data_IF_100383107740
#
_entry.id   IF_100383107740
#
_cell.length_a   1.000
_cell.length_b   1.000
_cell.length_c   1.000
_cell.angle_alpha   90.00
_cell.angle_beta   90.00
_cell.angle_gamma   90.00
#
_symmetry.space_group_name_H-M   'P 1'
#
loop_
_entity.id
_entity.type
_entity.pdbx_description
1 polymer ?
#
# COMPACT_ATOMS: atom_id res chain seq x y z
N UNK A 1 -28.50 14.79 -71.96
CA UNK A 1 -27.45 14.89 -70.59
C UNK A 1 -27.88 15.67 -69.50
N UNK A 2 -27.92 14.66 -68.90
CA UNK A 2 -29.10 14.82 -67.41
C UNK A 2 -27.89 15.01 -66.40
N UNK A 3 -27.78 16.29 -65.74
CA UNK A 3 -26.82 16.45 -64.55
C UNK A 3 -26.95 15.56 -63.01
N UNK A 4 -26.46 14.99 -62.49
CA UNK A 4 -26.70 14.57 -61.27
C UNK A 4 -25.99 15.35 -59.90
N UNK A 5 -27.09 15.55 -59.32
CA UNK A 5 -26.34 16.33 -57.96
C UNK A 5 -25.34 15.50 -57.40
N UNK A 6 -24.56 16.87 -56.58
CA UNK A 6 -23.51 16.27 -55.91
C UNK A 6 -23.94 16.07 -54.39
N UNK A 7 -23.82 15.07 -53.59
CA UNK A 7 -24.21 14.56 -52.50
C UNK A 7 -22.80 14.96 -50.98
N UNK A 8 -23.35 16.04 -50.20
CA UNK A 8 -22.29 16.77 -49.54
C UNK A 8 -21.74 15.85 -47.93
N UNK A 9 -21.29 14.88 -48.12
CA UNK A 9 -21.16 14.18 -46.67
C UNK A 9 -20.42 15.42 -45.59
N UNK A 10 -21.48 15.66 -44.28
CA UNK A 10 -21.36 16.16 -42.94
C UNK A 10 -20.65 15.36 -42.50
N UNK A 11 -18.90 15.11 -42.06
CA UNK A 11 -18.24 14.75 -41.13
C UNK A 11 -18.39 15.21 -40.15
N UNK A 12 -19.05 14.42 -38.99
CA UNK A 12 -19.10 15.21 -37.46
C UNK A 12 -17.88 14.86 -37.01
N UNK A 13 -17.22 16.03 -36.73
CA UNK A 13 -15.87 16.06 -35.90
C UNK A 13 -16.62 16.08 -34.65
N UNK A 14 -16.05 14.72 -33.72
CA UNK A 14 -15.95 14.63 -32.59
C UNK A 14 -14.73 15.54 -31.85
N UNK A 15 -14.71 16.71 -31.58
CA UNK A 15 -13.46 17.53 -30.77
C UNK A 15 -13.79 16.84 -29.20
N UNK A 16 -12.78 16.27 -28.66
CA UNK A 16 -12.55 15.81 -27.23
C UNK A 16 -11.72 16.73 -26.86
N UNK A 17 -12.84 17.57 -26.13
CA UNK A 17 -12.00 18.71 -25.35
C UNK A 17 -11.16 18.19 -24.40
N UNK A 18 -9.93 19.01 -23.93
CA UNK A 18 -9.29 17.70 -22.84
C UNK A 18 -10.07 17.83 -21.34
N UNK A 19 -10.11 16.92 -20.73
CA UNK A 19 -10.95 16.50 -19.62
C UNK A 19 -10.05 17.51 -18.39
N UNK A 20 -10.30 18.83 -17.95
CA UNK A 20 -10.19 19.38 -17.19
C UNK A 20 -9.76 18.33 -15.69
N UNK A 21 -8.47 18.33 -15.11
CA UNK A 21 -8.09 17.71 -14.15
C UNK A 21 -9.60 17.91 -12.93
N UNK A 22 -9.73 16.96 -12.75
CA UNK A 22 -11.18 17.30 -11.41
C UNK A 22 -10.79 17.83 -10.40
N UNK A 23 -10.73 19.31 -10.18
CA UNK A 23 -9.87 19.68 -8.79
C UNK A 23 -10.69 19.05 -7.55
N UNK A 24 -9.82 18.11 -6.66
CA UNK A 24 -10.44 17.91 -5.69
C UNK A 24 -10.18 19.05 -4.62
N UNK A 25 -11.49 18.48 -3.84
CA UNK A 25 -11.75 19.04 -2.44
C UNK A 25 -10.80 18.48 -1.30
N UNK A 26 -9.81 19.04 -0.63
CA UNK A 26 -9.35 18.52 0.35
C UNK A 26 -9.73 19.32 1.59
N UNK A 27 -10.10 18.57 3.08
CA UNK A 27 -10.33 19.11 4.44
C UNK A 27 -8.99 18.38 4.95
N UNK A 28 -8.20 18.68 5.99
CA UNK A 28 -7.74 18.58 7.21
C UNK A 28 -8.36 18.13 8.27
N UNK A 29 -8.27 17.09 8.58
CA UNK A 29 -9.20 16.21 9.57
C UNK A 29 -8.40 16.65 10.98
N UNK A 30 -6.89 16.23 10.80
CA UNK A 30 -6.22 16.12 12.29
C UNK A 30 -4.73 16.82 11.52
N UNK A 31 -3.45 17.41 12.23
CA UNK A 31 -2.85 17.65 12.16
C UNK A 31 -1.85 16.93 13.39
N UNK A 32 -0.46 17.76 12.81
CA UNK A 32 0.71 17.51 14.11
C UNK A 32 0.69 15.69 14.64
N UNK A 33 0.22 14.92 13.51
CA UNK A 33 0.61 13.35 13.20
C UNK A 33 2.23 13.17 12.96
N UNK A 34 2.62 13.02 13.99
CA UNK A 34 4.28 12.37 14.01
C UNK A 34 4.29 11.28 13.23
N UNK A 35 4.88 11.68 11.53
CA UNK A 35 4.83 10.40 10.90
C UNK A 35 4.04 9.23 11.02
N UNK A 36 2.85 9.72 10.56
CA UNK A 36 1.72 8.93 10.29
C UNK A 36 2.04 7.87 9.45
N UNK A 37 1.46 6.68 9.48
CA UNK A 37 2.36 5.54 8.46
C UNK A 37 0.67 5.17 8.23
N UNK A 38 -0.11 4.49 8.84
CA UNK A 38 -1.59 3.26 8.93
C UNK A 38 -2.48 3.93 9.10
N UNK A 39 -3.88 4.18 8.50
CA UNK A 39 -5.04 4.02 9.37
C UNK A 39 -6.29 2.89 8.83
N UNK A 40 -6.91 2.44 9.86
CA UNK A 40 -8.02 2.02 9.56
C UNK A 40 -9.50 2.24 10.07
N UNK A 41 -10.35 2.31 9.25
CA UNK A 41 -11.75 2.64 10.00
C UNK A 41 -12.07 1.61 10.93
N UNK A 42 -12.84 1.83 12.17
CA UNK A 42 -13.38 1.02 12.87
C UNK A 42 -14.93 0.77 12.40
N UNK A 43 -15.97 -0.42 12.80
CA UNK A 43 -17.34 -0.57 12.13
C UNK A 43 -17.79 0.37 12.46
N UNK A 44 -18.34 1.22 13.60
CA UNK A 44 -18.61 2.72 13.36
C UNK A 44 -19.23 3.46 12.44
N UNK A 45 -17.86 3.34 11.67
CA UNK A 45 -17.41 4.46 10.06
C UNK A 45 -17.43 5.37 10.97
N UNK A 46 -16.97 5.55 11.60
CA UNK A 46 -16.45 7.52 12.11
C UNK A 46 -15.31 6.95 13.04
N UNK A 47 -15.09 6.54 13.28
CA UNK A 47 -13.53 6.42 14.35
C UNK A 47 -11.96 5.66 13.91
N UNK A 48 -11.35 6.43 13.58
CA UNK A 48 -10.08 5.74 13.07
C UNK A 48 -8.97 5.05 13.66
N UNK A 49 -7.99 4.68 14.06
CA UNK A 49 -6.87 3.61 14.26
C UNK A 49 -5.56 4.36 13.46
N UNK A 50 -4.82 5.11 14.15
CA UNK A 50 -3.55 6.12 13.27
C UNK A 50 -2.28 5.24 13.86
N UNK A 51 -1.31 4.81 13.30
CA UNK A 51 -0.54 4.45 13.66
C UNK A 51 0.74 5.24 13.04
N UNK A 52 1.60 6.14 14.00
CA UNK A 52 2.94 6.68 14.48
C UNK A 52 3.77 6.06 14.48
N UNK A 53 4.92 6.63 13.08
CA UNK A 53 6.14 5.59 12.98
C UNK A 53 6.90 5.40 14.68
N UNK A 54 7.63 6.34 15.49
CA UNK A 54 7.32 6.95 16.49
C UNK A 54 6.89 5.80 17.81
N UNK A 55 5.94 5.18 17.23
CA UNK A 55 5.82 3.62 18.41
C UNK A 55 4.29 3.50 18.46
N UNK A 56 3.52 5.02 17.92
CA UNK A 56 2.11 5.32 18.97
C UNK A 56 0.95 4.77 18.32
N UNK A 57 0.18 3.68 18.65
CA UNK A 57 -1.23 3.47 18.20
C UNK A 57 -2.38 4.80 18.91
N UNK A 58 -2.95 5.16 18.19
CA UNK A 58 -3.92 6.48 18.61
C UNK A 58 -5.39 6.25 17.94
N UNK A 59 -6.48 7.03 18.67
CA UNK A 59 -7.85 6.70 17.87
C UNK A 59 -7.98 8.12 17.41
N UNK A 60 -8.77 8.39 16.41
CA UNK A 60 -9.13 9.57 16.06
C UNK A 60 -10.72 9.97 15.69
N UNK A 61 -11.43 10.64 15.71
CA UNK A 61 -12.92 10.14 15.91
C UNK A 61 -13.50 12.15 15.66
N UNK A 62 -14.17 12.10 14.86
CA UNK A 62 -14.76 13.41 14.55
C UNK A 62 -15.13 14.31 15.61
N UNK A 63 -15.15 15.42 16.15
CA UNK A 63 -15.69 16.24 17.27
C UNK A 63 -14.83 15.83 18.76
N UNK A 64 -14.05 14.85 18.30
CA UNK A 64 -13.24 14.50 19.64
C UNK A 64 -11.63 14.88 19.45
N UNK A 65 -11.56 14.50 18.52
CA UNK A 65 -10.37 14.82 17.81
C UNK A 65 -9.11 13.24 17.92
N UNK A 66 -7.93 13.43 17.87
CA UNK A 66 -7.12 12.40 18.48
C UNK A 66 -6.56 12.17 19.85
N UNK A 67 -6.91 10.85 20.28
CA UNK A 67 -6.91 10.64 21.89
C UNK A 67 -5.74 10.38 21.98
N UNK A 68 -5.03 10.23 22.99
CA UNK A 68 -3.58 9.67 24.20
C UNK A 68 -3.54 8.29 23.22
N UNK A 69 -1.90 8.34 23.51
CA UNK A 69 -1.88 6.73 22.79
C UNK A 69 -2.42 5.86 23.55
N UNK A 70 -2.80 4.52 22.98
CA UNK A 70 -3.39 3.30 23.46
C UNK A 70 -2.08 2.50 24.00
N UNK A 71 -2.86 2.12 25.37
CA UNK A 71 -1.58 1.40 26.31
C UNK A 71 -1.93 -0.16 25.48
N UNK A 72 -0.59 -1.02 26.01
CA UNK A 72 -0.62 -2.04 25.66
C UNK A 72 0.00 -2.55 23.94
N UNK A 73 0.07 -1.13 22.99
CA UNK A 73 1.31 -1.33 21.93
C UNK A 73 2.56 -1.76 22.16
N UNK A 74 3.22 -2.74 21.42
CA UNK A 74 4.67 -3.50 21.69
C UNK A 74 5.53 -2.35 21.59
N UNK A 75 6.13 -2.64 22.01
CA UNK A 75 7.83 -1.55 21.87
C UNK A 75 8.14 -1.71 20.48
N UNK A 76 8.53 -0.38 19.54
CA UNK A 76 9.28 -0.67 18.41
C UNK A 76 10.82 -0.61 18.99
N UNK A 77 11.41 -0.80 17.20
CA UNK A 77 12.44 -0.20 16.87
C UNK A 77 12.37 1.01 16.02
N UNK A 78 12.30 2.03 16.40
CA UNK A 78 11.65 3.64 15.32
C UNK A 78 12.71 4.23 15.09
N UNK A 79 13.51 3.49 14.28
CA UNK A 79 14.84 4.14 13.10
C UNK A 79 14.52 4.31 11.73
N UNK A 80 14.70 5.55 11.22
CA UNK A 80 14.91 5.60 9.96
C UNK A 80 13.29 5.02 9.37
N UNK A 81 13.16 3.70 8.35
CA UNK A 81 11.85 3.64 8.08
C UNK A 81 11.60 2.47 8.82
N UNK A 82 11.90 2.27 10.10
CA UNK A 82 11.37 1.31 10.97
C UNK A 82 10.80 1.94 12.20
N UNK A 83 9.78 1.44 12.53
CA UNK A 83 9.16 1.58 13.63
C UNK A 83 7.95 1.06 13.88
N UNK A 84 6.57 1.91 14.59
CA UNK A 84 5.27 0.86 14.25
C UNK A 84 4.55 1.43 13.06
N UNK A 85 4.33 0.39 12.56
CA UNK A 85 3.56 0.32 10.86
C UNK A 85 2.18 0.28 10.54
N UNK A 86 2.13 -1.10 10.12
CA UNK A 86 0.71 -1.54 10.10
C UNK A 86 -0.06 -1.41 11.35
N UNK A 87 -1.55 -1.27 10.74
CA UNK A 87 -2.56 -1.18 11.36
C UNK A 87 -3.84 -1.97 10.47
N UNK A 88 -4.31 -3.09 10.57
CA UNK A 88 -5.40 -3.94 9.99
C UNK A 88 -6.18 -4.57 11.04
N UNK A 89 -7.44 -4.36 10.53
CA UNK A 89 -8.85 -4.86 11.61
C UNK A 89 -8.66 -6.72 10.93
N UNK A 90 -8.76 -7.15 12.30
CA UNK A 90 -9.47 -8.78 11.92
C UNK A 90 -10.77 -8.88 10.92
N UNK A 91 -10.96 -9.55 9.96
CA UNK A 91 -12.11 -10.16 9.13
C UNK A 91 -13.27 -10.06 10.17
N UNK A 92 -13.49 -10.68 11.75
CA UNK A 92 -14.29 -10.59 12.59
C UNK A 92 -14.03 -9.86 13.99
N UNK A 93 -13.64 -8.69 13.59
CA UNK A 93 -13.48 -7.46 14.60
C UNK A 93 -15.02 -7.43 15.17
N UNK A 94 -15.77 -7.28 14.48
CA UNK A 94 -17.30 -6.85 15.35
C UNK A 94 -17.12 -7.50 16.45
N UNK A 95 -16.49 -9.47 16.61
CA UNK A 95 -16.63 -9.91 17.91
C UNK A 95 -15.95 -9.74 18.26
N UNK A 96 -14.43 -10.05 18.09
CA UNK A 96 -13.09 -10.46 18.19
C UNK A 96 -12.50 -9.47 18.82
N UNK A 97 -12.68 -7.82 18.15
CA UNK A 97 -12.14 -6.62 18.35
C UNK A 97 -10.58 -7.41 18.18
N UNK A 98 -10.40 -7.66 17.43
CA UNK A 98 -8.59 -8.13 17.07
C UNK A 98 -8.43 -7.17 16.23
N UNK A 99 -7.01 -6.68 16.86
CA UNK A 99 -6.24 -5.46 15.68
C UNK A 99 -4.69 -6.00 15.61
N UNK A 100 -4.38 -6.09 14.35
CA UNK A 100 -3.00 -6.40 13.73
C UNK A 100 -2.29 -5.48 13.81
N UNK A 101 -0.62 -5.45 13.64
CA UNK A 101 0.04 -4.68 13.82
C UNK A 101 0.81 -5.13 13.15
N UNK A 102 1.72 -3.97 12.30
CA UNK A 102 2.89 -4.65 12.19
C UNK A 102 3.81 -3.61 12.65
N UNK A 103 5.18 -3.92 12.54
CA UNK A 103 6.25 -3.04 13.81
C UNK A 103 7.71 -3.62 13.80
N UNK A 104 8.65 -3.03 13.93
CA UNK A 104 9.99 -3.34 13.71
C UNK A 104 10.85 -3.38 15.22
N UNK A 105 11.61 -4.27 14.91
CA UNK A 105 12.21 -4.81 16.18
C UNK A 105 13.86 -5.12 15.79
N UNK A 106 14.76 -4.91 16.29
CA UNK A 106 16.12 -5.48 16.24
C UNK A 106 16.80 -5.71 17.12
N UNK A 107 17.62 -6.91 16.75
CA UNK A 107 18.85 -7.81 17.62
C UNK A 107 20.00 -6.85 17.98
N UNK A 108 20.45 -7.90 18.95
CA UNK A 108 21.78 -7.40 19.75
C UNK A 108 22.44 -6.77 18.82
N UNK A 109 23.03 -6.65 17.23
CA UNK A 109 23.93 -6.51 16.72
C UNK A 109 23.21 -5.36 15.75
N UNK A 110 21.85 -4.64 15.74
CA UNK A 110 21.53 -3.70 15.94
C UNK A 110 20.47 -4.27 14.37
N UNK A 111 20.83 -4.85 13.85
CA UNK A 111 19.63 -5.42 12.51
C UNK A 111 18.50 -5.53 12.69
N UNK A 112 17.74 -5.03 11.93
CA UNK A 112 16.17 -4.46 12.55
C UNK A 112 15.36 -5.84 11.35
N UNK A 113 14.30 -6.20 11.62
CA UNK A 113 13.24 -6.90 10.55
C UNK A 113 12.03 -6.25 11.06
N UNK A 114 11.33 -6.85 10.34
CA UNK A 114 9.57 -6.47 10.53
C UNK A 114 8.79 -7.83 11.41
N UNK A 115 8.43 -7.13 12.49
CA UNK A 115 7.42 -8.18 13.08
C UNK A 115 5.86 -8.16 13.13
N UNK A 116 5.13 -9.32 13.06
CA UNK A 116 3.88 -8.76 12.90
C UNK A 116 2.62 -10.14 13.88
N UNK A 117 1.72 -9.28 14.50
CA UNK A 117 1.34 -9.86 16.05
C UNK A 117 -0.33 -8.83 16.23
N UNK A 118 -0.86 -9.51 16.46
CA UNK A 118 -2.27 -8.27 17.23
C UNK A 118 -2.75 -9.10 18.28
N UNK A 119 -3.37 -8.01 19.08
CA UNK A 119 -4.49 -7.94 20.42
C UNK A 119 -5.53 -7.62 19.94
N UNK A 120 -6.11 -7.62 21.59
CA UNK A 120 -7.68 -7.34 21.10
C UNK A 120 -8.00 -5.17 21.73
N UNK A 121 -8.52 -4.91 20.85
CA UNK A 121 -9.03 -3.56 21.44
C UNK A 121 -10.09 -3.39 22.35
N UNK A 122 -9.42 -2.42 23.62
CA UNK A 122 -10.84 -2.27 24.11
C UNK A 122 -11.75 -1.70 23.62
N UNK A 123 -12.86 -1.61 24.43
CA UNK A 123 -14.36 -1.29 23.72
C UNK A 123 -14.22 0.24 23.96
N UNK A 124 -13.10 0.91 24.91
CA UNK A 124 -12.93 2.17 24.95
C UNK A 124 -11.96 3.15 23.99
N UNK A 125 -11.09 1.85 23.29
CA UNK A 125 -10.18 2.05 22.50
C UNK A 125 -9.17 2.41 22.61
N UNK A 126 -9.09 2.79 24.14
CA UNK A 126 -7.81 2.82 25.00
C UNK A 126 -6.43 1.89 25.55
N UNK A 127 -6.66 0.58 25.39
CA UNK A 127 -6.09 -0.39 25.77
C UNK A 127 -5.85 -1.24 24.60
N UNK A 128 -4.83 -1.86 23.83
CA UNK A 128 -4.53 -3.13 23.05
C UNK A 128 -4.24 -4.03 24.14
N UNK A 129 -5.28 -5.43 24.88
CA UNK A 129 -4.84 -6.16 25.45
C UNK A 129 -4.29 -7.52 25.03
N UNK A 130 -2.99 -8.55 25.53
CA UNK A 130 -3.12 -9.87 24.75
C UNK A 130 -2.21 -10.25 23.64
N UNK A 131 -1.18 -9.11 23.25
CA UNK A 131 -0.69 -8.85 22.26
C UNK A 131 0.16 -9.97 21.87
N UNK A 132 0.15 -11.02 21.00
CA UNK A 132 1.12 -11.55 20.79
C UNK A 132 1.28 -11.57 19.12
N UNK A 133 2.83 -11.85 19.47
CA UNK A 133 3.40 -12.01 17.92
C UNK A 133 3.02 -13.54 16.91
N UNK A 134 2.88 -13.09 16.11
CA UNK A 134 2.69 -14.18 14.85
C UNK A 134 3.78 -14.68 13.97
N UNK A 135 4.64 -13.65 13.84
CA UNK A 135 5.65 -14.11 12.79
C UNK A 135 6.59 -12.82 12.90
N UNK A 136 7.90 -13.99 12.73
CA UNK A 136 9.06 -12.29 12.53
C UNK A 136 9.85 -12.52 11.40
N UNK A 137 10.17 -11.23 10.48
CA UNK A 137 10.98 -11.58 9.24
C UNK A 137 12.14 -11.67 9.81
N UNK A 138 12.56 -12.97 9.34
CA UNK A 138 14.08 -13.85 9.45
C UNK A 138 14.85 -14.13 8.56
N UNK A 139 16.44 -14.06 8.47
CA UNK A 139 17.12 -13.89 9.54
C UNK A 139 16.47 -11.75 9.51
N UNK A 140 16.76 -11.23 10.66
CA UNK A 140 16.93 -9.77 10.78
C UNK A 140 18.23 -8.96 10.13
N UNK A 141 18.04 -7.84 8.93
CA UNK A 141 18.90 -8.05 8.01
C UNK A 141 18.54 -6.48 7.60
N UNK A 142 18.19 -5.55 8.79
CA UNK A 142 17.82 -4.23 8.11
C UNK A 142 18.80 -2.95 8.81
N UNK A 143 19.58 -2.40 8.26
CA UNK A 143 20.04 -1.19 8.92
C UNK A 143 19.23 -0.13 9.38
N UNK A 144 17.27 -0.07 9.07
CA UNK A 144 16.64 0.95 8.97
C UNK A 144 15.56 1.23 7.82
N UNK A 145 16.10 0.06 6.36
CA UNK A 145 15.42 0.44 5.59
C UNK A 145 15.17 -0.35 4.21
N UNK A 146 14.36 -0.76 3.57
CA UNK A 146 13.75 -1.57 2.70
C UNK A 146 12.98 -2.75 3.76
N UNK A 147 12.39 -2.74 4.66
CA UNK A 147 11.38 -3.89 5.44
C UNK A 147 10.46 -3.90 5.07
N UNK A 148 9.46 -2.88 4.32
CA UNK A 148 7.83 -3.06 4.15
C UNK A 148 6.97 -3.42 5.06
N UNK A 149 6.24 -4.05 4.93
CA UNK A 149 5.22 -4.54 6.43
C UNK A 149 3.81 -4.61 6.04
N UNK A 150 3.99 -3.79 5.00
CA UNK A 150 2.13 -3.71 5.06
C UNK A 150 1.21 -4.89 5.13
N UNK A 151 0.44 -5.18 5.66
CA UNK A 151 -0.94 -6.37 6.05
C UNK A 151 -1.97 -5.87 5.30
N UNK A 152 -2.39 -6.94 4.28
CA UNK A 152 -3.97 -7.09 3.96
C UNK A 152 -4.90 -8.35 4.27
N UNK A 153 -6.01 -8.10 4.43
CA UNK A 153 -7.14 -9.80 4.11
C UNK A 153 -7.36 -9.40 3.17
N UNK A 154 -7.60 -10.74 2.54
CA UNK A 154 -8.28 -11.43 1.50
C UNK A 154 -10.02 -11.48 1.90
N UNK A 155 -10.85 -12.18 1.17
CA UNK A 155 -12.23 -11.92 1.19
C UNK A 155 -12.70 -13.54 2.46
N UNK A 156 -11.25 -14.24 1.94
CA UNK A 156 -11.70 -15.73 2.59
C UNK A 156 -11.03 -15.95 3.95
N UNK A 157 -10.11 -14.99 4.36
CA UNK A 157 -9.59 -14.49 5.61
C UNK A 157 -8.47 -15.08 5.55
N UNK A 158 -7.11 -14.85 4.80
CA UNK A 158 -5.80 -15.03 4.87
C UNK A 158 -5.66 -13.55 4.77
N UNK A 159 -4.30 -13.45 5.60
CA UNK A 159 -3.45 -12.53 5.78
C UNK A 159 -2.39 -12.47 4.90
N UNK A 160 -2.68 -11.55 3.77
CA UNK A 160 -1.29 -11.08 3.22
C UNK A 160 -0.12 -10.35 4.14
N UNK A 161 1.08 -10.76 3.95
CA UNK A 161 2.22 -9.49 4.69
C UNK A 161 3.38 -9.42 3.80
N UNK A 162 3.51 -8.19 3.24
CA UNK A 162 4.46 -7.64 2.47
C UNK A 162 5.89 -7.20 3.04
N UNK A 163 6.84 -8.22 3.02
CA UNK A 163 8.48 -7.87 3.36
C UNK A 163 9.37 -7.48 2.27
N UNK A 164 9.68 -6.52 2.84
CA UNK A 164 11.03 -5.57 1.99
C UNK A 164 12.45 -6.67 1.97
N UNK A 165 13.53 -6.65 1.08
CA UNK A 165 14.63 -7.22 1.46
C UNK A 165 15.67 -7.14 2.14
N UNK A 166 15.21 -6.08 3.16
CA UNK A 166 16.12 -4.98 3.87
C UNK A 166 17.63 -4.88 3.38
N UNK A 167 17.74 -4.32 2.19
CA UNK A 167 18.61 -3.96 1.50
C UNK A 167 20.15 -5.31 1.62
N UNK A 168 19.79 -6.50 1.05
CA UNK A 168 20.10 -7.61 1.02
C UNK A 168 19.57 -8.22 0.00
N UNK A 169 20.09 -7.52 -1.39
CA UNK A 169 18.89 -7.98 -2.87
C UNK A 169 19.12 -9.05 -2.84
N UNK A 170 20.25 -9.98 -2.81
CA UNK A 170 19.97 -11.18 -2.86
C UNK A 170 19.26 -12.11 -2.53
N UNK A 171 18.72 -11.61 -1.26
CA UNK A 171 17.94 -12.44 -0.01
C UNK A 171 16.80 -12.73 -0.80
N UNK A 172 15.97 -11.77 -1.58
CA UNK A 172 14.89 -11.62 -2.49
C UNK A 172 14.20 -12.78 -3.20
N UNK A 173 15.51 -13.78 -3.69
CA UNK A 173 15.73 -14.65 -4.26
C UNK A 173 15.73 -15.94 -3.10
N UNK A 174 16.12 -16.10 -2.34
CA UNK A 174 16.57 -17.16 -1.29
C UNK A 174 15.01 -17.64 -0.68
N UNK A 175 14.69 -18.69 -0.42
CA UNK A 175 13.42 -19.40 -0.37
C UNK A 175 13.45 -19.47 1.58
N UNK A 176 14.47 -19.45 1.67
CA UNK A 176 15.26 -20.40 3.20
C UNK A 176 15.07 -18.78 4.32
N UNK A 177 14.56 -17.48 3.34
CA UNK A 177 14.76 -16.11 3.90
C UNK A 177 13.15 -15.62 3.96
N UNK A 178 12.93 -14.70 4.86
CA UNK A 178 11.55 -13.98 4.42
C UNK A 178 11.78 -12.46 4.07
N UNK A 179 13.37 -12.30 3.50
CA UNK A 179 13.31 -10.99 3.05
C UNK A 179 13.01 -10.67 1.58
N UNK A 180 12.42 -9.69 1.13
CA UNK A 180 12.06 -9.55 -0.28
C UNK A 180 10.96 -10.50 -0.33
N UNK A 181 9.88 -10.84 -0.12
CA UNK A 181 8.72 -11.91 -0.05
C UNK A 181 6.98 -11.14 0.34
N UNK A 182 6.04 -11.91 -0.39
CA UNK A 182 4.73 -11.94 0.00
C UNK A 182 4.61 -13.19 0.29
N UNK A 183 4.30 -12.89 1.82
CA UNK A 183 3.76 -14.07 2.63
C UNK A 183 2.51 -13.88 2.71
N UNK A 184 1.69 -15.67 2.90
CA UNK A 184 -0.03 -15.55 3.39
C UNK A 184 0.21 -16.63 4.59
N UNK A 185 -0.62 -16.28 5.68
CA UNK A 185 -1.02 -16.76 6.28
C UNK A 185 -2.44 -16.98 6.80
N UNK A 186 -2.70 -17.80 7.47
CA UNK A 186 -4.89 -17.84 8.21
C UNK A 186 -5.20 -16.78 9.26
N UNK A 187 -6.23 -16.16 9.12
CA UNK A 187 -6.53 -14.71 10.16
C UNK A 187 -6.13 -15.45 11.77
N UNK A 188 -6.19 -16.29 12.02
CA UNK A 188 -5.07 -16.89 13.34
C UNK A 188 -3.22 -16.87 13.37
N UNK A 189 -3.30 -16.67 12.18
CA UNK A 189 -1.30 -16.25 11.91
C UNK A 189 -1.06 -17.75 11.73
N UNK A 190 -1.81 -18.65 11.22
CA UNK A 190 -1.10 -20.15 11.18
C UNK A 190 -0.88 -20.00 9.28
N UNK A 191 0.16 -21.10 8.91
CA UNK A 191 0.41 -21.73 8.03
C UNK A 191 -0.51 -22.40 6.83
N UNK A 192 -0.83 -22.04 6.24
CA UNK A 192 -1.91 -22.38 5.39
C UNK A 192 -1.16 -24.02 4.15
N UNK A 193 -1.82 -25.01 4.58
CA UNK A 193 -1.37 -26.08 4.23
C UNK A 193 -1.48 -26.50 2.65
N UNK A 194 -2.04 -25.13 1.72
CA UNK A 194 -1.74 -25.19 0.27
C UNK A 194 -1.13 -24.16 -0.04
N UNK A 195 -0.09 -23.75 0.81
CA UNK A 195 1.32 -22.22 0.29
C UNK A 195 1.87 -23.15 -0.55
N UNK A 196 2.58 -22.43 -1.48
CA UNK A 196 3.66 -23.23 -2.40
C UNK A 196 4.18 -23.75 -1.95
N UNK A 197 5.50 -23.33 -1.06
CA UNK A 197 6.47 -24.02 -1.13
C UNK A 197 6.36 -24.82 0.84
N UNK A 198 4.99 -25.16 1.09
CA UNK A 198 4.77 -26.07 2.22
C UNK A 198 5.58 -27.62 2.15
N UNK A 199 5.96 -28.23 1.23
CA UNK A 199 6.24 -28.94 1.08
C UNK A 199 7.81 -29.06 0.47
N UNK A 200 8.22 -27.63 0.23
CA UNK A 200 9.90 -27.64 -0.05
C UNK A 200 10.87 -27.52 0.66
N UNK A 201 11.54 -28.54 0.90
CA UNK A 201 12.75 -29.04 1.92
C UNK A 201 13.40 -27.55 1.93
N UNK A 202 13.73 -26.64 2.85
CA UNK A 202 15.06 -25.25 3.04
C UNK A 202 14.06 -24.64 2.76
N UNK A 203 12.84 -24.74 2.16
CA UNK A 203 11.69 -23.01 1.81
C UNK A 203 10.96 -23.02 3.08
N UNK A 204 10.73 -21.28 3.75
CA UNK A 204 9.78 -21.10 4.29
C UNK A 204 8.58 -21.61 3.97
N UNK A 205 7.57 -22.23 4.16
CA UNK A 205 6.58 -22.34 4.26
C UNK A 205 5.52 -21.21 4.13
N UNK A 206 5.65 -20.24 4.90
CA UNK A 206 4.84 -18.81 4.82
C UNK A 206 4.72 -17.91 3.80
N UNK A 207 5.70 -18.48 2.93
CA UNK A 207 6.05 -17.65 1.31
C UNK A 207 5.19 -17.85 0.40
N UNK A 208 4.26 -17.03 0.23
CA UNK A 208 3.23 -16.87 -1.28
C UNK A 208 3.70 -16.44 -2.65
N UNK A 209 4.94 -15.26 -2.84
CA UNK A 209 5.68 -15.01 -3.67
C UNK A 209 7.16 -14.40 -3.25
N UNK A 210 7.82 -14.18 -4.41
CA UNK A 210 9.10 -13.68 -3.84
C UNK A 210 9.83 -12.97 -5.07
N UNK A 211 11.18 -12.47 -4.75
CA UNK A 211 11.66 -11.30 -5.62
C UNK A 211 10.66 -10.57 -5.66
N UNK A 212 10.79 -9.59 -4.49
CA UNK A 212 10.52 -8.14 -4.48
C UNK A 212 11.04 -7.74 -3.38
N UNK A 213 11.49 -6.15 -3.81
CA UNK A 213 12.78 -5.58 -3.25
C UNK A 213 12.00 -4.25 -2.15
N UNK A 214 11.30 -3.56 -2.17
CA UNK A 214 10.58 -2.95 -0.96
C UNK A 214 9.25 -2.55 -1.55
N UNK A 215 8.24 -3.68 -0.86
CA UNK A 215 6.65 -3.44 -0.98
C UNK A 215 6.57 -2.24 0.11
N UNK A 216 5.32 -1.26 -0.24
CA UNK A 216 4.84 -0.29 0.45
C UNK A 216 3.22 0.22 0.65
N UNK A 217 2.75 -0.67 -1.14
CA UNK A 217 0.94 -0.94 -0.86
C UNK A 217 1.10 -2.01 -0.98
N UNK A 218 -0.44 -2.82 -0.50
CA UNK A 218 -1.28 -4.13 -0.59
C UNK A 218 -2.25 -3.91 -0.54
N UNK A 219 -3.32 -3.94 -1.43
CA UNK A 219 -4.26 -3.60 -1.27
C UNK A 219 -5.31 -5.06 -2.02
N UNK A 220 -6.62 -5.77 -1.73
CA UNK A 220 -7.75 -6.09 -2.57
C UNK A 220 -8.08 -5.54 -3.39
N UNK A 221 -8.07 -6.08 -4.74
CA UNK A 221 -8.84 -5.79 -5.91
C UNK A 221 -10.26 -5.99 -5.71
N UNK A 222 -10.95 -5.26 -5.49
CA UNK A 222 -12.42 -5.42 -5.37
C UNK A 222 -13.39 -6.31 -6.30
N UNK A 223 -13.21 -5.98 -7.39
CA UNK A 223 -13.94 -6.36 -8.71
C UNK A 223 -13.25 -7.99 -9.06
N UNK A 224 -11.61 -8.35 -8.64
CA UNK A 224 -10.85 -9.83 -8.93
C UNK A 224 -10.85 -10.52 -7.91
N UNK A 225 -10.82 -10.40 -6.55
CA UNK A 225 -10.61 -10.66 -5.61
C UNK A 225 -9.10 -11.31 -5.54
N UNK A 226 -8.59 -10.46 -6.33
CA UNK A 226 -6.54 -10.66 -6.66
C UNK A 226 -5.60 -9.59 -5.69
N UNK A 227 -5.27 -9.84 -4.75
CA UNK A 227 -4.01 -9.14 -4.17
C UNK A 227 -3.11 -7.79 -5.13
N UNK A 228 -3.74 -6.74 -5.47
CA UNK A 228 -2.24 -6.37 -5.75
C UNK A 228 -1.19 -5.74 -4.53
N UNK A 229 -0.19 -5.33 -5.74
CA UNK A 229 1.21 -4.44 -4.43
C UNK A 229 1.47 -3.64 -4.84
N UNK A 230 2.59 -2.66 -4.42
CA UNK A 230 3.23 -1.45 -5.39
C UNK A 230 4.50 -1.56 -4.12
N UNK A 231 5.46 -1.38 -5.05
CA UNK A 231 7.15 -1.20 -4.20
C UNK A 231 7.93 -0.61 -4.81
N UNK A 232 8.88 0.03 -3.89
CA UNK A 232 10.28 0.83 -4.29
C UNK A 232 10.89 0.37 -5.15
N UNK A 233 11.37 0.54 -6.58
CA UNK A 233 12.45 0.09 -7.14
C UNK A 233 14.07 1.13 -6.36
N UNK A 234 14.72 0.77 -6.81
CA UNK A 234 16.35 1.42 -6.47
C UNK A 234 16.34 2.77 -7.17
N UNK A 235 16.99 3.52 -8.01
CA UNK A 235 16.93 4.86 -8.57
C UNK A 235 15.87 4.66 -9.88
N UNK A 236 14.66 4.84 -9.53
CA UNK A 236 13.84 4.32 -10.72
C UNK A 236 13.33 2.94 -10.93
N UNK A 237 12.11 2.36 -11.32
CA UNK A 237 11.79 1.01 -11.37
C UNK A 237 10.82 0.69 -10.26
N UNK A 238 10.02 2.01 -10.01
CA UNK A 238 9.19 1.76 -8.45
C UNK A 238 7.83 0.74 -9.59
N UNK A 239 6.82 -0.04 -8.83
CA UNK A 239 6.19 -1.36 -9.78
C UNK A 239 5.37 -1.59 -9.27
N UNK A 240 3.86 -1.50 -9.75
CA UNK A 240 2.57 -2.45 -8.94
C UNK A 240 2.81 -3.61 -9.73
N UNK A 241 2.32 -4.39 -8.84
CA UNK A 241 2.36 -6.12 -9.54
C UNK A 241 0.84 -6.82 -8.58
N UNK A 242 0.58 -7.95 -9.20
CA UNK A 242 -0.35 -8.69 -8.65
C UNK A 242 0.67 -9.86 -8.19
N UNK A 243 1.09 -10.32 -6.97
CA UNK A 243 1.43 -11.62 -6.24
C UNK A 243 0.66 -12.72 -6.65
N UNK A 244 1.37 -13.66 -7.45
CA UNK A 244 0.42 -14.89 -7.37
C UNK A 244 1.48 -15.79 -7.25
N UNK A 245 0.65 -16.91 -6.78
CA UNK A 245 1.37 -18.29 -5.80
C UNK A 245 2.37 -18.90 -6.42
N UNK A 246 3.59 -18.88 -5.64
CA UNK A 246 4.88 -19.33 -6.08
C UNK A 246 5.92 -18.79 -7.06
N UNK A 247 5.25 -17.36 -7.53
CA UNK A 247 5.53 -16.82 -8.40
C UNK A 247 6.73 -15.93 -8.00
N UNK A 248 8.09 -15.73 -8.75
CA UNK A 248 9.12 -14.70 -8.76
C UNK A 248 8.78 -13.29 -9.48
N UNK A 249 9.31 -12.39 -8.79
CA UNK A 249 9.02 -11.09 -9.55
C UNK A 249 10.46 -10.35 -9.73
N UNK A 250 11.36 -10.97 -9.84
CA UNK A 250 12.31 -11.02 -10.47
C UNK A 250 13.70 -10.66 -9.74
N UNK A 251 13.17 -9.06 -8.80
CA UNK A 251 14.27 -8.59 -7.68
C UNK A 251 15.11 -9.59 -7.31
N UNK A 252 16.86 -9.46 -7.08
CA UNK A 252 17.30 -8.47 -8.50
C UNK A 252 17.52 -8.63 -9.30
N UNK A 253 17.63 -9.98 -10.01
CA UNK A 253 18.04 -10.19 -11.33
C UNK A 253 17.15 -9.97 -12.25
N UNK A 254 15.85 -8.87 -12.42
CA UNK A 254 14.67 -8.59 -12.92
C UNK A 254 14.79 -7.11 -12.16
N UNK A 255 14.83 -5.76 -12.89
CA UNK A 255 14.36 -4.77 -12.33
C UNK A 255 14.47 -3.53 -13.76
N UNK A 256 13.68 -2.23 -13.24
CA UNK A 256 13.19 -1.39 -14.13
C UNK A 256 14.36 -0.39 -14.03
N UNK A 257 14.84 -0.31 -12.59
CA UNK A 257 15.62 0.56 -12.08
C UNK A 257 16.57 0.64 -12.32
N UNK A 258 17.87 1.24 -11.91
CA UNK A 258 19.29 0.89 -11.66
C UNK A 258 19.77 1.42 -10.60
N UNK A 259 20.91 1.28 -9.88
CA UNK A 259 21.75 1.07 -8.72
C UNK A 259 21.66 2.92 -8.61
N UNK A 260 21.97 3.39 -7.65
CA UNK A 260 21.90 5.05 -7.18
C UNK A 260 23.02 5.25 -7.37
N UNK A 261 23.90 5.02 -7.84
CA UNK A 261 25.59 5.24 -8.11
C UNK A 261 25.09 5.76 -9.58
N UNK A 262 23.94 5.28 -10.39
CA UNK A 262 23.95 5.07 -11.93
C UNK A 262 24.22 4.13 -12.76
N UNK A 263 24.88 3.03 -12.48
CA UNK A 263 25.34 2.22 -13.04
C UNK A 263 23.97 1.17 -12.86
N UNK A 264 24.11 -0.23 -13.52
CA UNK A 264 23.48 -1.60 -13.29
C UNK A 264 23.20 -2.13 -12.29
N UNK A 265 22.28 -2.32 -11.49
CA UNK A 265 22.68 -3.21 -9.78
C UNK A 265 22.93 -4.44 -10.52
N UNK A 266 24.13 -4.70 -9.40
CA UNK A 266 24.84 -5.72 -9.52
C UNK A 266 24.55 -7.16 -10.45
N UNK A 267 23.98 -7.22 -9.74
CA UNK A 267 22.93 -8.61 -9.69
C UNK A 267 21.83 -8.55 -11.03
N UNK A 268 21.66 -7.86 -11.62
CA UNK A 268 20.41 -7.90 -12.19
C UNK A 268 21.09 -8.95 -13.85
N UNK A 269 20.53 -9.13 -14.69
CA UNK A 269 20.11 -9.37 -15.96
C UNK A 269 19.77 -8.80 -16.65
N UNK A 270 18.81 -8.01 -16.85
CA UNK A 270 18.00 -7.08 -17.63
C UNK A 270 16.96 -6.69 -16.75
N UNK A 271 15.67 -6.03 -17.73
CA UNK A 271 14.28 -5.46 -16.83
C UNK A 271 13.39 -6.60 -17.57
N UNK A 272 13.91 -7.45 -18.01
CA UNK A 272 12.82 -8.85 -18.26
C UNK A 272 14.18 -10.12 -18.13
N UNK A 273 13.54 -11.10 -17.51
CA UNK A 273 14.38 -12.39 -17.07
C UNK A 273 13.01 -13.73 -17.17
N UNK A 274 14.08 -14.45 -17.84
CA UNK A 274 13.06 -15.84 -18.00
C UNK A 274 13.24 -16.45 -16.58
N UNK A 275 12.05 -16.38 -16.05
CA UNK A 275 11.56 -17.54 -15.11
C UNK A 275 10.99 -16.10 -14.37
N UNK A 276 10.90 -15.18 -14.37
CA UNK A 276 10.18 -13.90 -13.86
C UNK A 276 9.06 -13.43 -14.52
N UNK A 277 8.18 -13.16 -13.73
CA UNK A 277 7.09 -12.28 -13.85
C UNK A 277 7.39 -10.67 -13.89
N UNK A 278 6.57 -10.07 -14.78
CA UNK A 278 6.71 -8.69 -15.23
C UNK A 278 5.73 -7.85 -14.19
N UNK A 279 6.01 -6.63 -14.08
CA UNK A 279 5.30 -5.75 -13.30
C UNK A 279 3.47 -5.63 -14.22
N UNK A 280 2.81 -5.11 -13.34
CA UNK A 280 1.66 -4.72 -14.48
C UNK A 280 1.80 -3.21 -14.99
N UNK A 281 2.68 -2.66 -14.10
CA UNK A 281 2.97 -0.89 -14.34
C UNK A 281 4.36 -0.70 -13.67
N UNK A 282 4.89 0.23 -14.20
CA UNK A 282 6.07 0.64 -13.71
C UNK A 282 6.91 2.28 -13.92
N UNK A 283 7.21 2.68 -13.14
CA UNK A 283 7.67 4.12 -13.37
C UNK A 283 9.61 4.31 -13.30
N UNK A 284 9.69 4.33 -14.62
CA UNK A 284 11.13 4.81 -14.67
C UNK A 284 11.68 5.59 -13.81
N UNK A 285 11.11 6.87 -13.51
CA UNK A 285 11.41 7.75 -12.49
C UNK A 285 10.52 7.53 -11.08
N UNK A 286 10.85 6.82 -10.34
CA UNK A 286 10.44 6.13 -8.99
C UNK A 286 9.38 7.63 -8.26
N UNK A 287 8.83 7.29 -8.38
CA UNK A 287 7.67 8.84 -7.42
C UNK A 287 7.78 8.52 -5.87
N UNK A 288 8.19 7.10 -5.33
CA UNK A 288 8.44 6.67 -4.39
C UNK A 288 7.04 6.08 -3.93
N UNK A 289 6.39 5.79 -4.55
CA UNK A 289 5.27 5.25 -4.04
C UNK A 289 4.91 4.79 -3.05
N UNK A 290 3.79 4.41 -2.23
CA UNK A 290 3.62 4.07 -0.64
C UNK A 290 2.29 3.20 -0.31
N UNK A 291 1.31 3.88 0.01
CA UNK A 291 -0.50 2.94 0.51
C UNK A 291 -1.15 3.44 -0.59
N UNK A 292 -1.49 2.50 -0.68
CA UNK A 292 -2.61 1.99 -2.44
C UNK A 292 -4.11 1.76 -1.73
N UNK A 293 -5.40 2.37 -2.58
CA UNK A 293 -6.69 2.06 -2.26
C UNK A 293 -7.39 1.62 -3.83
N UNK A 294 -8.27 0.59 -3.64
CA UNK A 294 -8.99 0.59 -4.89
C UNK A 294 -10.37 1.63 -4.66
N UNK A 295 -10.79 2.41 -5.43
CA UNK A 295 -12.10 3.12 -5.21
C UNK A 295 -12.77 2.22 -6.02
N UNK A 296 -14.22 1.75 -5.42
CA UNK A 296 -14.80 1.47 -5.51
C UNK A 296 -16.86 1.71 -5.16
N UNK A 297 -16.84 2.57 -4.81
CA UNK A 297 -17.66 3.78 -4.06
C UNK A 297 -18.31 4.26 -5.19
N UNK A 298 -19.55 4.30 -5.07
CA UNK A 298 -20.52 5.11 -5.45
C UNK A 298 -20.82 6.22 -5.77
N UNK A 299 -20.36 6.86 -4.73
CA UNK A 299 -19.25 8.54 -4.41
C UNK A 299 -19.38 9.28 -5.38
N UNK A 300 -18.45 8.86 -5.94
CA UNK A 300 -17.50 9.56 -7.18
C UNK A 300 -17.52 8.54 -8.47
N UNK A 301 -18.55 8.88 -8.93
CA UNK A 301 -18.34 7.61 -10.52
C UNK A 301 -17.34 7.96 -11.13
N UNK A 302 -17.11 8.96 -11.43
CA UNK A 302 -15.39 9.48 -11.89
C UNK A 302 -14.64 8.30 -11.31
N UNK A 303 -13.83 8.42 -10.14
CA UNK A 303 -13.22 7.74 -9.68
C UNK A 303 -13.38 5.88 -9.91
N UNK A 304 -14.56 5.78 -9.92
CA UNK A 304 -14.60 4.04 -10.23
C UNK A 304 -13.81 3.47 -11.35
N UNK A 305 -13.39 2.35 -10.85
CA UNK A 305 -12.25 1.52 -11.30
C UNK A 305 -10.74 2.17 -11.29
N UNK A 306 -10.87 2.96 -10.00
CA UNK A 306 -9.42 3.77 -10.10
C UNK A 306 -8.79 2.96 -8.98
N UNK A 307 -7.33 2.99 -8.62
CA UNK A 307 -6.46 2.47 -7.72
C UNK A 307 -5.45 4.11 -7.56
N UNK A 308 -6.41 4.21 -6.08
CA UNK A 308 -4.68 5.32 -5.89
C UNK A 308 -3.87 4.98 -4.81
N UNK A 309 -2.67 5.71 -5.46
CA UNK A 309 -1.41 5.57 -4.63
C UNK A 309 -1.14 6.66 -4.42
N UNK A 310 -0.50 6.72 -2.76
CA UNK A 310 0.47 7.76 -2.26
C UNK A 310 1.71 7.97 -2.55
N UNK A 311 2.54 8.86 -3.13
CA UNK A 311 3.51 9.31 -3.51
C UNK A 311 4.75 10.09 -2.54
N UNK A 312 5.89 9.48 -2.22
CA UNK A 312 6.63 10.17 -0.70
C UNK A 312 7.36 11.08 -1.82
N UNK A 313 7.88 10.65 -2.57
CA UNK A 313 9.24 11.69 -3.25
C UNK A 313 8.39 12.63 -3.85
N UNK A 314 7.56 12.17 -4.99
CA UNK A 314 6.93 12.81 -5.84
C UNK A 314 6.17 13.93 -5.04
N UNK A 315 5.54 14.15 -3.96
CA UNK A 315 4.57 14.71 -3.08
C UNK A 315 3.32 14.58 -3.35
N UNK A 316 2.95 13.68 -4.04
CA UNK A 316 1.40 13.63 -4.92
C UNK A 316 0.66 12.11 -4.37
N UNK A 317 -0.71 12.37 -4.77
CA UNK A 317 -1.71 11.66 -4.42
C UNK A 317 -1.67 10.72 -6.16
N UNK A 318 -1.64 9.39 -6.66
CA UNK A 318 -1.18 8.50 -7.70
C UNK A 318 -2.77 8.52 -7.80
N UNK A 319 -3.51 8.78 -9.12
CA UNK A 319 -4.57 7.86 -9.63
C UNK A 319 -4.15 7.20 -10.72
N UNK A 320 -4.44 5.62 -10.60
CA UNK A 320 -4.14 5.25 -12.20
C UNK A 320 -5.87 4.83 -12.63
N UNK A 321 -6.28 4.90 -13.21
CA UNK A 321 -7.50 4.37 -14.04
C UNK A 321 -7.00 3.07 -14.69
N UNK A 322 -7.71 1.89 -13.94
CA UNK A 322 -7.15 0.47 -14.26
C UNK A 322 -8.77 -0.07 -15.36
N UNK A 323 -8.38 -1.14 -16.32
CA UNK A 323 -9.23 -1.61 -17.05
C UNK A 323 -8.78 -3.29 -17.41
N UNK A 324 -9.48 -4.16 -15.98
CA UNK A 324 -9.02 -5.39 -15.74
C UNK A 324 -7.25 -5.11 -15.09
N UNK A 325 -6.33 -6.34 -15.40
CA UNK A 325 -5.22 -5.68 -15.18
C UNK A 325 -4.63 -4.85 -16.25
N UNK A 326 -4.86 -3.57 -16.86
CA UNK A 326 -4.20 -2.64 -17.84
C UNK A 326 -4.30 -1.58 -16.82
N UNK A 327 -3.25 -0.18 -17.11
CA UNK A 327 -3.40 0.65 -16.79
C UNK A 327 -4.09 1.62 -17.71
N UNK A 328 -4.93 2.22 -17.78
CA UNK A 328 -5.15 3.21 -18.80
C UNK A 328 -5.34 4.80 -18.74
N UNK A 329 -5.03 5.42 -17.94
CA UNK A 329 -5.09 6.87 -17.44
C UNK A 329 -3.73 6.48 -16.28
N UNK A 330 -3.59 8.09 -15.94
CA UNK A 330 -2.72 7.94 -14.96
C UNK A 330 -2.59 9.56 -14.82
N UNK A 331 -3.32 9.72 -13.46
CA UNK A 331 -3.30 11.40 -13.00
C UNK A 331 -2.58 11.90 -11.91
N UNK A 332 -1.93 12.82 -11.06
CA UNK A 332 -1.10 13.39 -10.22
C UNK A 332 -2.58 14.34 -9.23
N UNK A 333 -2.84 14.11 -8.18
CA UNK A 333 -3.39 14.79 -7.31
C UNK A 333 -2.35 15.42 -6.26
N UNK A 334 -3.20 16.66 -5.58
CA UNK A 334 -2.37 17.36 -4.69
C UNK A 334 -0.94 17.26 -4.14
N UNK A 335 -0.73 17.95 -5.83
CA UNK A 335 0.80 18.04 -5.90
C UNK A 335 1.03 19.16 -5.86
N UNK A 336 0.29 20.50 -5.40
CA UNK A 336 0.32 21.62 -4.88
C UNK A 336 0.31 21.95 -3.37
N UNK A 337 -0.03 21.40 -2.69
CA UNK A 337 0.11 20.76 -1.51
C UNK A 337 2.39 20.72 -0.64
N UNK A 338 2.20 20.15 -2.03
CA UNK A 338 3.91 19.73 -1.35
C UNK A 338 4.32 19.01 -0.02
N UNK A 339 3.34 17.79 0.05
CA UNK A 339 3.39 16.95 1.30
C UNK A 339 3.41 15.72 0.35
N UNK A 340 4.90 14.95 1.48
CA UNK A 340 4.58 13.47 0.95
C UNK A 340 3.84 12.03 1.51
N UNK A 341 3.19 11.70 0.60
CA UNK A 341 2.18 11.03 1.06
C UNK A 341 2.51 9.23 1.15
N UNK A 342 1.99 9.32 2.73
CA UNK A 342 2.14 7.78 2.75
C UNK A 342 1.10 6.57 2.60
N UNK A 343 -0.03 7.47 3.21
CA UNK A 343 -1.10 6.09 3.04
C UNK A 343 -2.27 6.74 1.99
N UNK A 344 -2.91 5.79 1.73
CA UNK A 344 -4.59 6.22 1.07
C UNK A 344 -5.40 5.11 1.20
N UNK A 345 -6.76 5.63 1.73
CA UNK A 345 -7.59 4.44 2.24
C UNK A 345 -9.05 4.97 1.19
N UNK A 346 -10.04 4.12 0.74
CA UNK A 346 -11.32 4.82 0.69
C UNK A 346 -12.21 4.54 2.12
N UNK A 347 -12.95 5.75 2.15
CA UNK A 347 -13.10 5.71 3.75
C UNK A 347 -15.10 4.95 3.74
N UNK A 348 -15.74 4.24 4.42
CA UNK A 348 -16.92 3.98 4.10
C UNK A 348 -18.19 4.89 3.40
N UNK A 349 -17.99 6.01 3.86
CA UNK A 349 -18.42 6.94 3.55
C UNK A 349 -17.91 7.71 1.83
N UNK A 350 -17.27 6.94 1.55
CA UNK A 350 -16.83 6.75 -0.22
C UNK A 350 -15.75 8.10 -0.41
N UNK A 351 -15.22 8.90 0.18
CA UNK A 351 -14.38 9.48 0.22
C UNK A 351 -12.73 8.74 0.58
N UNK A 352 -11.73 9.91 -0.42
CA UNK A 352 -10.47 9.17 0.24
C UNK A 352 -9.88 9.64 1.38
N UNK A 353 -9.18 9.09 2.34
CA UNK A 353 -8.56 9.33 3.34
C UNK A 353 -6.91 9.18 3.55
N UNK A 354 -6.13 10.45 3.21
CA UNK A 354 -4.51 10.21 3.01
C UNK A 354 -3.93 10.69 3.99
N UNK A 355 -2.73 9.83 4.38
CA UNK A 355 -1.55 10.65 5.38
C UNK A 355 -0.61 11.13 5.00
N UNK A 356 0.31 11.92 5.63
CA UNK A 356 0.88 12.89 4.88
C UNK A 356 2.25 12.08 5.73
N UNK A 357 3.93 11.96 4.99
CA UNK A 357 5.06 11.56 5.89
C UNK A 357 5.99 12.57 6.26
N UNK A 358 5.06 13.34 7.19
CA UNK A 358 5.58 14.34 8.07
C UNK A 358 6.20 14.20 9.36
N UNK A 359 6.79 15.47 9.89
CA UNK A 359 6.67 15.43 11.29
C UNK A 359 6.02 16.35 11.59
N UNK A 360 4.90 17.12 10.86
CA UNK A 360 3.47 17.91 11.30
C UNK A 360 2.69 17.29 10.20
N UNK A 361 2.69 15.85 10.08
CA UNK A 361 1.59 15.03 9.19
C UNK A 361 0.63 15.40 9.43
N UNK A 362 -0.30 14.67 8.24
CA UNK A 362 -1.85 15.08 8.33
C UNK A 362 -2.73 14.18 8.09
N UNK A 363 -4.10 14.18 8.93
CA UNK A 363 -5.14 13.42 8.45
C UNK A 363 -5.73 13.87 7.17
N UNK A 364 -6.20 13.77 6.18
CA UNK A 364 -6.83 14.87 5.06
C UNK A 364 -7.71 13.73 4.57
N UNK A 365 -9.13 14.39 4.42
CA UNK A 365 -10.11 13.63 3.41
C UNK A 365 -10.17 14.34 1.90
N UNK A 366 -10.26 13.40 1.12
CA UNK A 366 -10.27 13.98 -0.28
C UNK A 366 -11.49 13.66 -0.86
N UNK A 367 -12.05 14.72 -2.03
CA UNK A 367 -13.27 14.60 -2.56
C UNK A 367 -13.20 15.08 -3.80
N UNK A 368 -14.62 15.16 -4.20
CA UNK A 368 -14.67 16.19 -5.76
C UNK A 368 -15.70 16.72 -4.91
N UNK A 369 -16.06 17.85 -5.92
CA UNK A 369 -16.87 18.69 -5.42
C UNK A 369 -18.29 18.43 -5.53
N UNK A 370 -19.54 18.37 -4.80
CA UNK A 370 -20.89 17.80 -5.33
C UNK A 370 -21.74 18.49 -6.24
N UNK A 371 -22.18 17.74 -7.13
CA UNK A 371 -22.49 18.31 -8.30
C UNK A 371 -23.90 19.42 -8.46
N UNK A 372 -23.90 19.41 -6.99
CA UNK A 372 -24.77 20.56 -6.51
C UNK A 372 -24.43 22.02 -6.57
N UNK A 373 -22.78 21.78 -6.44
CA UNK A 373 -22.24 23.32 -6.26
C UNK A 373 -21.20 23.56 -7.36
N UNK A 374 -21.04 23.17 -8.27
CA UNK A 374 -20.91 23.77 -9.83
C UNK A 374 -21.47 24.85 -10.32
N UNK A 375 -20.71 26.10 -9.91
CA UNK A 375 -21.02 27.43 -10.30
C UNK A 375 -22.09 26.87 -11.79
N UNK A 376 -22.77 27.86 -12.75
CA UNK A 376 -23.90 27.29 -12.96
C UNK A 376 -23.63 28.69 -13.56
N UNK A 377 -22.47 28.45 -14.58
CA UNK A 377 -21.93 29.23 -15.70
C UNK A 377 -22.94 29.49 -17.05
#
# INVERSE_FOLDING_TARGET
MRLLPAALLFGALSTSLPLFAADVQVQVLQDKLDHPWSVAFLPDNQTLLITERSGQLRSWQPGKGLSQPIGGVPKVWANRQGGLLDVVLAPDFAQSRRVWLSYTTADASGRAGGVVGYGRLGDDNRQLSDFKVVLEQTPKLSSGANIGTRLAFDRQGFLYIAFGDNFASSSAQQLDKLSGKIVRLTKDGEIPPDNPFVDRQGARAEIWSYGMRNPQGLALNPWTQQMWESEHGPRGGDEVNIPEKGKNYGWPLATYGIDYSGEKVPEAKGSEVEGTEQPLHYWKVSPAISGMAFYNSARFPQWKNSLFIGALKEKSLIRLQVNGEKVVEEQRLLEDRGERIRDVRQGPDGYLYVLTDESNGKLLKVGLPDAASAPRG
#
